data_IF_137156210616
#
_entry.id   IF_137156210616
#
_cell.length_a   1.000
_cell.length_b   1.000
_cell.length_c   1.000
_cell.angle_alpha   90.00
_cell.angle_beta   90.00
_cell.angle_gamma   90.00
#
_symmetry.space_group_name_H-M   'P 1'
#
loop_
_entity.id
_entity.type
_entity.pdbx_description
1 polymer ?
#
# COMPACT_ATOMS: atom_id res chain seq x y z
N UNK A 1 -11.05 -9.81 48.90
CA UNK A 1 -9.77 -9.25 48.30
C UNK A 1 -9.97 -9.37 46.98
N UNK A 2 -11.15 -9.18 46.49
CA UNK A 2 -11.76 -9.41 44.89
C UNK A 2 -12.15 -8.34 44.31
N UNK A 3 -12.09 -6.84 44.75
CA UNK A 3 -12.53 -5.86 43.99
C UNK A 3 -12.05 -5.13 43.02
N UNK A 4 -10.32 -5.59 42.80
CA UNK A 4 -9.70 -4.90 42.28
C UNK A 4 -9.72 -4.96 40.63
N UNK A 5 -10.68 -5.25 39.76
CA UNK A 5 -10.48 -4.95 38.33
C UNK A 5 -11.50 -3.63 38.26
N UNK A 6 -12.47 -3.52 38.82
CA UNK A 6 -13.92 -2.58 38.71
C UNK A 6 -13.70 -1.63 39.90
N UNK A 7 -12.12 -1.17 40.06
CA UNK A 7 -13.05 -0.36 41.46
C UNK A 7 -12.81 0.81 40.96
N UNK A 8 -13.62 2.01 40.57
CA UNK A 8 -14.36 3.02 40.38
C UNK A 8 -12.77 4.42 40.94
N UNK A 9 -11.53 4.14 40.52
CA UNK A 9 -10.68 5.33 40.19
C UNK A 9 -11.14 6.22 39.02
N UNK A 10 -12.38 6.74 39.49
CA UNK A 10 -12.70 8.01 38.62
C UNK A 10 -11.60 8.99 38.27
N UNK A 11 -11.17 8.69 36.56
CA UNK A 11 -10.21 9.27 36.51
C UNK A 11 -10.68 10.90 36.59
N UNK A 12 -9.49 11.41 38.13
CA UNK A 12 -9.38 12.38 38.54
C UNK A 12 -7.53 13.21 38.07
N UNK A 13 -8.00 12.94 36.40
CA UNK A 13 -6.92 14.00 35.73
C UNK A 13 -7.56 15.26 36.12
N UNK A 14 -7.11 16.33 36.64
CA UNK A 14 -7.55 17.75 36.76
C UNK A 14 -8.13 18.20 34.95
N UNK A 15 -9.24 18.72 35.20
CA UNK A 15 -9.70 19.33 34.23
C UNK A 15 -9.33 19.68 32.91
N UNK A 16 -8.60 20.76 33.56
CA UNK A 16 -7.53 21.16 32.63
C UNK A 16 -6.75 19.96 31.45
N UNK A 17 -5.87 19.45 31.98
CA UNK A 17 -5.25 17.94 31.15
C UNK A 17 -6.33 17.59 30.23
N UNK A 18 -7.20 16.76 30.63
CA UNK A 18 -8.21 16.17 29.86
C UNK A 18 -8.73 17.13 28.99
N UNK A 19 -9.38 18.10 28.97
CA UNK A 19 -9.65 19.06 28.00
C UNK A 19 -9.06 20.19 27.15
N UNK A 20 -8.21 20.64 27.55
CA UNK A 20 -7.15 21.62 26.88
C UNK A 20 -6.05 20.71 26.81
N UNK A 21 -5.29 20.44 28.11
CA UNK A 21 -3.79 20.09 27.35
C UNK A 21 -3.41 18.73 26.50
N UNK A 22 -4.31 17.67 26.49
CA UNK A 22 -4.36 16.50 25.83
C UNK A 22 -5.22 16.89 24.37
N UNK A 23 -5.85 17.73 24.39
CA UNK A 23 -6.07 18.06 22.69
C UNK A 23 -5.41 18.67 21.95
N UNK A 24 -4.62 19.86 22.78
CA UNK A 24 -3.71 20.93 22.47
C UNK A 24 -1.98 19.76 21.55
N UNK A 25 -1.69 18.99 22.33
CA UNK A 25 -0.64 18.31 22.18
C UNK A 25 -1.40 17.28 20.54
N UNK A 26 -2.47 16.92 20.30
CA UNK A 26 -2.90 16.09 19.20
C UNK A 26 -2.79 17.19 17.73
N UNK A 27 -3.38 18.75 18.46
CA UNK A 27 -3.56 19.99 17.72
C UNK A 27 -2.07 20.17 17.14
N UNK A 28 -1.01 20.02 17.72
CA UNK A 28 0.34 20.59 17.71
C UNK A 28 1.10 19.41 16.65
N UNK A 29 1.19 18.49 17.07
CA UNK A 29 1.95 17.05 16.31
C UNK A 29 1.53 16.96 15.00
N UNK A 30 -0.33 17.25 14.68
CA UNK A 30 -1.10 16.98 13.25
C UNK A 30 -0.71 18.70 12.76
N UNK A 31 -0.49 19.33 13.27
CA UNK A 31 -0.06 20.65 12.39
C UNK A 31 1.68 20.80 12.17
N UNK A 32 2.32 20.25 12.91
CA UNK A 32 3.62 20.14 12.33
C UNK A 32 3.86 18.95 11.62
N UNK A 33 3.20 18.11 11.55
CA UNK A 33 2.70 16.41 10.42
C UNK A 33 1.92 17.26 8.79
N UNK A 34 2.36 18.67 9.04
CA UNK A 34 1.79 19.43 8.03
C UNK A 34 0.08 18.47 7.48
N UNK A 35 -0.83 17.90 7.91
CA UNK A 35 -1.79 17.81 7.85
C UNK A 35 -2.66 18.63 7.52
N UNK A 36 -3.05 19.43 7.38
CA UNK A 36 -4.01 20.86 7.08
C UNK A 36 -3.57 21.28 5.98
N UNK A 37 -2.03 21.22 5.64
CA UNK A 37 -1.72 22.60 4.76
C UNK A 37 -2.30 22.60 3.56
N UNK A 38 -1.89 21.07 2.64
CA UNK A 38 -2.03 20.44 1.58
C UNK A 38 -3.02 19.43 1.21
N UNK A 39 -3.55 18.95 -0.02
CA UNK A 39 -4.24 18.25 -0.20
C UNK A 39 -2.87 17.01 -0.45
N UNK A 40 -3.48 15.98 -0.11
CA UNK A 40 -2.71 14.96 0.04
C UNK A 40 -3.01 13.26 0.08
N UNK A 41 -2.44 12.37 -0.55
CA UNK A 41 -2.86 11.04 -0.74
C UNK A 41 -3.82 10.37 0.68
N UNK A 42 -4.71 9.76 0.30
CA UNK A 42 -5.27 9.30 1.64
C UNK A 42 -4.04 8.54 2.66
N UNK A 43 -3.17 7.66 1.69
CA UNK A 43 -2.29 6.75 3.11
C UNK A 43 -1.18 8.01 3.18
N UNK A 44 -0.76 8.96 2.67
CA UNK A 44 -0.25 9.53 3.56
C UNK A 44 -0.77 10.25 4.34
N UNK A 45 -2.00 10.74 4.51
CA UNK A 45 -2.61 11.35 5.79
C UNK A 45 -3.09 10.48 6.94
N UNK A 46 -3.29 9.64 6.54
CA UNK A 46 -3.39 8.68 7.29
C UNK A 46 -1.97 7.95 7.94
N UNK A 47 -0.64 8.36 7.78
CA UNK A 47 0.56 7.59 7.69
C UNK A 47 1.06 9.18 8.89
N UNK A 48 0.36 10.09 8.45
CA UNK A 48 0.73 11.38 9.12
C UNK A 48 -0.20 11.58 10.46
N UNK A 49 -1.31 11.17 10.44
CA UNK A 49 -1.54 11.12 11.90
C UNK A 49 -1.71 10.39 12.67
N UNK A 50 -1.32 8.76 12.12
CA UNK A 50 -0.58 7.90 12.89
C UNK A 50 0.42 8.28 13.40
N UNK A 51 1.46 8.94 13.06
CA UNK A 51 2.72 9.55 13.64
C UNK A 51 3.04 10.74 14.79
N UNK A 52 1.65 11.74 14.18
CA UNK A 52 0.79 12.82 14.88
C UNK A 52 0.25 12.35 16.29
N UNK A 53 -0.35 11.28 16.02
CA UNK A 53 -1.12 10.48 17.35
C UNK A 53 -0.06 9.93 18.11
N UNK A 54 0.73 8.94 17.45
CA UNK A 54 1.89 8.33 18.28
C UNK A 54 3.07 9.52 18.62
N UNK A 55 3.22 10.40 18.33
CA UNK A 55 4.09 11.49 19.71
C UNK A 55 2.96 12.39 20.34
N UNK A 56 2.01 12.52 20.75
CA UNK A 56 1.25 13.36 21.27
C UNK A 56 0.95 11.94 22.46
N UNK A 57 0.77 11.14 21.95
CA UNK A 57 0.53 9.94 23.26
C UNK A 57 2.10 9.73 23.77
N UNK A 58 3.10 9.30 23.35
CA UNK A 58 4.10 9.63 23.78
C UNK A 58 4.36 10.56 24.82
N UNK A 59 3.97 12.06 24.22
CA UNK A 59 4.23 13.60 25.17
C UNK A 59 3.48 13.27 27.16
N UNK A 60 2.03 13.17 26.02
CA UNK A 60 1.00 12.63 27.27
C UNK A 60 1.28 11.75 27.94
N UNK A 61 2.19 10.60 27.55
CA UNK A 61 2.78 9.33 29.14
C UNK A 61 4.04 10.23 29.69
N UNK A 62 4.69 10.99 28.81
CA UNK A 62 5.88 11.37 29.97
C UNK A 62 5.22 12.83 30.63
N UNK A 63 4.62 13.54 30.24
CA UNK A 63 3.86 14.67 31.26
C UNK A 63 3.19 14.12 32.36
N UNK A 64 2.49 12.54 32.30
CA UNK A 64 1.56 12.15 33.25
C UNK A 64 2.84 10.87 34.10
N UNK A 65 4.01 10.77 34.05
CA UNK A 65 4.82 10.26 33.84
C UNK A 65 5.66 11.53 35.25
N UNK A 66 6.08 12.78 34.50
CA UNK A 66 6.93 13.73 35.50
C UNK A 66 5.84 14.51 36.63
N UNK A 67 5.18 14.70 36.05
CA UNK A 67 3.47 15.30 36.79
C UNK A 67 3.02 14.32 38.14
N UNK A 68 3.62 12.68 38.52
CA UNK A 68 3.34 11.87 39.32
C UNK A 68 1.86 11.64 39.61
N UNK A 69 0.90 12.34 38.38
CA UNK A 69 -0.52 11.63 38.33
C UNK A 69 -0.55 10.39 37.76
N UNK A 70 0.32 9.90 37.48
CA UNK A 70 0.30 8.52 36.77
C UNK A 70 -0.55 7.23 37.95
N UNK A 71 -0.69 7.79 38.99
CA UNK A 71 -1.20 7.09 40.23
C UNK A 71 -2.87 7.12 40.07
N UNK A 72 -3.42 8.31 39.88
CA UNK A 72 -4.72 8.28 39.27
C UNK A 72 -5.11 8.28 37.61
N UNK A 73 -3.78 7.96 37.01
CA UNK A 73 -4.12 7.76 35.52
C UNK A 73 -4.03 5.89 35.04
N UNK A 74 -5.56 5.40 34.18
CA UNK A 74 -5.70 4.19 33.60
C UNK A 74 -4.16 3.83 33.27
N UNK A 75 -3.63 3.23 32.50
CA UNK A 75 -2.47 2.56 31.09
C UNK A 75 -3.69 2.09 30.73
N UNK A 76 -5.21 1.58 31.07
CA UNK A 76 -5.52 1.40 29.41
C UNK A 76 -6.42 2.32 29.15
N UNK A 77 -6.72 3.40 29.61
CA UNK A 77 -7.22 4.71 29.02
C UNK A 77 -6.00 5.51 28.26
N UNK A 78 -4.62 5.29 28.32
CA UNK A 78 -3.98 5.95 27.76
C UNK A 78 -3.57 5.31 26.77
N UNK A 79 -4.00 3.88 26.42
CA UNK A 79 -3.92 3.09 25.04
C UNK A 79 -4.84 2.95 24.02
N UNK A 80 -6.19 2.67 24.84
CA UNK A 80 -7.41 3.11 24.45
C UNK A 80 -7.57 4.61 23.48
N UNK A 81 -6.87 5.59 24.56
CA UNK A 81 -6.75 7.25 23.75
C UNK A 81 -6.06 7.43 22.31
N UNK A 82 -5.02 6.38 22.68
CA UNK A 82 -4.21 6.38 21.55
C UNK A 82 -5.41 5.74 20.14
N UNK A 83 -5.51 4.47 20.37
CA UNK A 83 -6.34 4.28 19.49
C UNK A 83 -7.80 4.43 18.89
N UNK A 84 -8.29 5.21 19.97
CA UNK A 84 -9.43 6.19 18.98
C UNK A 84 -9.29 7.24 18.75
N UNK A 85 -8.20 8.01 19.30
CA UNK A 85 -8.12 9.09 18.43
C UNK A 85 -7.54 8.95 17.32
N UNK A 86 -6.65 8.10 16.85
CA UNK A 86 -6.56 7.65 15.74
C UNK A 86 -7.31 7.31 14.64
N UNK A 87 -8.19 6.70 15.14
CA UNK A 87 -9.65 5.92 14.52
C UNK A 87 -10.56 7.06 13.88
N UNK A 88 -10.58 7.60 15.01
CA UNK A 88 -11.24 9.16 14.87
C UNK A 88 -10.98 10.23 14.16
N UNK A 89 -9.94 10.72 14.43
CA UNK A 89 -9.32 11.74 13.16
C UNK A 89 -9.03 11.00 12.14
N UNK A 90 -8.74 9.74 11.82
CA UNK A 90 -8.54 9.52 10.28
C UNK A 90 -10.14 9.44 9.78
N UNK A 91 -10.90 9.05 10.80
CA UNK A 91 -12.70 8.88 10.23
C UNK A 91 -13.07 9.78 9.75
N UNK A 92 -12.96 11.53 11.03
CA UNK A 92 -13.59 12.22 10.78
C UNK A 92 -12.72 13.10 9.49
N UNK A 93 -11.69 13.07 9.34
CA UNK A 93 -10.59 13.80 8.28
C UNK A 93 -11.34 13.29 7.02
N UNK A 94 -11.15 11.59 6.56
CA UNK A 94 -12.51 11.12 5.56
C UNK A 94 -14.00 11.74 5.27
N UNK A 95 -14.27 11.37 6.22
CA UNK A 95 -15.55 12.13 6.05
C UNK A 95 -15.87 13.42 5.73
N UNK A 96 -15.11 14.37 5.90
CA UNK A 96 -15.44 15.74 5.92
C UNK A 96 -14.77 16.25 4.75
N UNK A 97 -13.55 15.18 4.35
CA UNK A 97 -13.32 15.71 2.81
C UNK A 97 -14.33 14.82 1.81
N UNK A 98 -15.16 14.04 1.71
CA UNK A 98 -16.06 13.61 1.72
C UNK A 98 -17.49 14.86 1.44
N UNK A 99 -17.71 15.31 2.30
CA UNK A 99 -18.29 16.45 2.76
C UNK A 99 -18.30 17.77 2.07
N UNK A 100 -16.98 17.81 2.36
CA UNK A 100 -16.51 19.05 1.53
C UNK A 100 -16.57 19.20 0.00
N UNK A 101 -16.17 17.91 -0.21
CA UNK A 101 -16.38 17.76 -1.98
C UNK A 101 -17.52 17.43 -2.69
N UNK A 102 -18.33 16.73 -1.90
CA UNK A 102 -20.01 17.05 -1.93
C UNK A 102 -20.49 18.79 -2.32
N UNK A 103 -20.12 19.32 -1.14
CA UNK A 103 -20.56 20.66 -0.95
C UNK A 103 -19.69 21.86 -1.68
N UNK A 104 -19.12 21.37 -3.37
CA UNK A 104 -18.36 21.62 -3.72
C UNK A 104 -17.14 22.77 -2.99
N UNK A 105 -16.71 22.47 -1.50
CA UNK A 105 -15.91 23.70 -0.90
C UNK A 105 -14.61 22.68 -0.74
N UNK A 106 -13.71 23.42 -0.85
CA UNK A 106 -12.35 22.76 -0.71
C UNK A 106 -11.95 22.43 -1.98
N UNK A 107 -12.19 22.18 -3.18
CA UNK A 107 -11.60 21.96 -4.25
C UNK A 107 -10.35 23.05 -4.42
N UNK A 108 -9.02 22.08 -5.19
CA UNK A 108 -7.84 23.46 -5.20
C UNK A 108 -8.03 23.13 -6.91
N UNK A 109 -8.20 24.42 -7.51
CA UNK A 109 -8.48 24.42 -9.04
C UNK A 109 -6.69 24.29 -9.28
N UNK A 110 -6.30 23.16 -10.22
CA UNK A 110 -5.20 22.87 -10.81
C UNK A 110 -4.80 22.99 -12.24
N UNK A 111 -3.69 24.04 -13.29
CA UNK A 111 -3.89 23.78 -14.32
C UNK A 111 -3.00 22.69 -14.74
N UNK A 112 -3.78 22.24 -15.80
CA UNK A 112 -2.25 20.97 -16.15
C UNK A 112 -1.51 21.59 -17.57
N UNK A 113 -0.17 21.48 -17.23
CA UNK A 113 0.74 21.80 -18.36
C UNK A 113 1.12 20.49 -18.95
N UNK A 114 0.69 20.10 -20.31
CA UNK A 114 1.17 18.98 -21.18
C UNK A 114 -0.39 18.03 -21.29
N UNK A 115 -0.26 17.16 -22.12
CA UNK A 115 -1.31 16.00 -22.31
C UNK A 115 -0.55 14.66 -22.67
N UNK A 116 0.39 14.38 -22.05
CA UNK A 116 1.02 13.40 -22.82
C UNK A 116 0.57 12.02 -21.83
N UNK A 117 1.55 10.76 -21.87
CA UNK A 117 1.17 9.60 -20.65
C UNK A 117 1.37 9.96 -19.25
N UNK A 118 2.35 11.17 -18.95
CA UNK A 118 2.42 11.79 -17.80
C UNK A 118 1.12 12.28 -17.31
N UNK A 119 0.62 13.19 -18.16
CA UNK A 119 -0.60 13.89 -18.09
C UNK A 119 -1.68 12.90 -17.35
N UNK A 120 -1.92 11.96 -18.20
CA UNK A 120 -3.16 10.81 -17.72
C UNK A 120 -2.96 9.80 -16.67
N UNK A 121 -1.38 9.61 -16.42
CA UNK A 121 -1.03 9.08 -15.40
C UNK A 121 -1.40 9.61 -13.88
N UNK A 122 -1.12 11.03 -14.18
CA UNK A 122 -1.51 11.84 -13.45
C UNK A 122 -2.88 12.29 -12.66
N UNK A 123 -3.56 12.46 -14.17
CA UNK A 123 -5.60 12.65 -13.90
C UNK A 123 -5.56 10.95 -13.43
N UNK A 124 -5.79 9.88 -14.21
CA UNK A 124 -5.93 8.83 -13.15
C UNK A 124 -5.70 8.49 -11.44
N UNK A 125 -4.59 8.94 -11.38
CA UNK A 125 -3.56 9.24 -9.67
C UNK A 125 -4.40 9.77 -8.73
N UNK A 126 -5.16 11.15 -9.43
CA UNK A 126 -5.72 12.44 -8.59
C UNK A 126 -7.59 11.92 -8.70
N UNK A 127 -7.57 11.05 -9.84
CA UNK A 127 -9.21 10.30 -9.63
C UNK A 127 -9.55 9.20 -8.39
N UNK A 128 -8.35 8.58 -8.66
CA UNK A 128 -8.32 7.20 -7.69
C UNK A 128 -8.10 7.48 -6.43
N UNK A 129 -7.20 8.30 -5.88
CA UNK A 129 -6.91 8.70 -4.67
C UNK A 129 -7.72 10.03 -3.98
N UNK A 130 -8.96 9.75 -2.70
CA UNK A 130 -10.13 10.82 -2.61
C UNK A 130 -9.13 12.08 -1.43
N UNK A 131 -7.62 12.02 -1.31
CA UNK A 131 -7.33 12.28 -0.44
C UNK A 131 -6.79 13.51 -0.98
N UNK A 132 -7.05 13.24 -2.46
CA UNK A 132 -5.96 14.18 -3.52
C UNK A 132 -7.23 15.46 -4.33
N UNK A 133 -7.62 16.04 -3.02
CA UNK A 133 -9.20 16.91 -3.69
C UNK A 133 -8.86 17.77 -4.80
N UNK A 134 -7.57 17.84 -5.64
CA UNK A 134 -7.49 18.85 -6.94
C UNK A 134 -8.47 18.82 -8.20
N UNK A 135 -8.79 19.86 -8.34
CA UNK A 135 -9.77 19.43 -10.05
C UNK A 135 -9.58 20.58 -10.30
N UNK A 136 -8.99 19.65 -11.36
CA UNK A 136 -8.49 19.88 -13.20
C UNK A 136 -9.07 20.70 -13.81
N UNK A 137 -8.93 22.51 -13.32
CA UNK A 137 -9.91 23.38 -14.68
C UNK A 137 -9.27 23.30 -16.17
N UNK A 138 -8.36 22.59 -16.75
CA UNK A 138 -8.27 22.57 -18.35
C UNK A 138 -6.65 22.36 -18.06
N UNK A 139 -6.55 22.72 -19.25
CA UNK A 139 -4.96 21.94 -20.17
C UNK A 139 -4.33 22.75 -20.72
N UNK A 140 -2.72 22.93 -21.26
CA UNK A 140 -2.14 23.89 -21.91
C UNK A 140 -1.21 22.57 -22.38
N UNK A 141 -0.78 22.67 -24.13
CA UNK A 141 0.31 21.56 -24.77
C UNK A 141 -0.43 22.30 -25.98
N UNK A 142 1.23 22.33 -26.61
CA UNK A 142 1.73 22.78 -27.79
C UNK A 142 1.31 21.95 -28.80
N UNK A 143 0.89 21.08 -28.44
CA UNK A 143 0.59 19.78 -29.47
C UNK A 143 -1.17 20.06 -29.93
N UNK A 144 -1.34 20.88 -29.39
CA UNK A 144 -3.35 20.78 -29.54
C UNK A 144 -4.01 20.17 -28.72
N UNK A 145 -5.03 20.04 -29.27
CA UNK A 145 -5.95 18.70 -28.23
C UNK A 145 -5.51 17.77 -28.48
N UNK A 146 -5.77 16.76 -27.63
CA UNK A 146 -5.47 15.57 -27.42
C UNK A 146 -6.31 14.81 -26.32
N UNK A 147 -7.22 14.76 -26.85
CA UNK A 147 -8.73 14.30 -25.98
C UNK A 147 -8.28 12.57 -25.42
N UNK A 148 -7.64 12.01 -26.45
CA UNK A 148 -7.36 10.65 -25.79
C UNK A 148 -6.38 10.21 -24.97
N UNK A 149 -5.52 11.33 -24.24
CA UNK A 149 -4.65 11.14 -22.79
C UNK A 149 -5.32 12.04 -22.18
N UNK A 150 -6.22 12.64 -22.19
CA UNK A 150 -6.64 13.67 -20.98
C UNK A 150 -8.46 13.64 -20.98
N UNK A 151 -9.04 13.11 -21.58
CA UNK A 151 -10.63 13.19 -21.78
C UNK A 151 -11.56 14.34 -22.10
N UNK A 152 -12.24 14.18 -21.11
CA UNK A 152 -13.28 15.64 -21.97
C UNK A 152 -12.42 17.00 -20.94
N UNK A 153 -11.17 17.01 -20.41
CA UNK A 153 -10.74 18.39 -19.88
C UNK A 153 -10.97 19.60 -21.36
N UNK A 154 -10.85 20.24 -20.52
CA UNK A 154 -11.16 21.76 -21.82
C UNK A 154 -9.35 22.10 -22.13
N UNK A 155 -9.31 21.84 -23.14
CA UNK A 155 -8.31 22.86 -24.05
C UNK A 155 -8.49 24.12 -23.91
N UNK A 156 -7.28 24.79 -22.97
CA UNK A 156 -7.55 26.21 -22.82
C UNK A 156 -6.14 27.08 -23.88
N UNK A 157 -5.00 26.69 -24.03
CA UNK A 157 -4.50 27.18 -25.75
C UNK A 157 -2.96 26.27 -25.19
N UNK A 158 -2.00 27.14 -25.89
CA UNK A 158 -0.19 26.67 -25.95
C UNK A 158 0.06 27.22 -24.87
N UNK A 159 1.26 26.57 -24.84
CA UNK A 159 2.32 26.94 -23.82
C UNK A 159 2.92 28.82 -23.78
N UNK A 160 2.83 29.64 -24.95
CA UNK A 160 3.00 30.94 -24.91
C UNK A 160 1.98 31.28 -24.67
N UNK A 161 0.35 31.00 -24.56
CA UNK A 161 -0.54 31.37 -23.90
C UNK A 161 -1.06 31.60 -22.68
N UNK A 162 0.13 30.97 -22.01
CA UNK A 162 -0.27 30.18 -20.31
C UNK A 162 -0.86 31.59 -19.22
N UNK A 163 0.55 32.71 -19.44
CA UNK A 163 0.21 34.04 -18.57
C UNK A 163 -1.15 34.44 -18.86
N UNK A 164 -1.48 35.21 -20.01
CA UNK A 164 -3.08 35.51 -19.78
C UNK A 164 -4.20 34.07 -19.55
N UNK A 165 -3.95 32.72 -19.57
CA UNK A 165 -4.87 31.76 -18.96
C UNK A 165 -4.64 31.98 -17.14
N UNK A 166 -3.08 31.81 -16.58
CA UNK A 166 -3.10 32.12 -15.27
C UNK A 166 -3.78 33.49 -14.61
N UNK A 167 -3.71 34.63 -15.31
CA UNK A 167 -4.14 35.80 -14.99
C UNK A 167 -5.58 35.83 -15.01
N UNK A 168 -6.76 35.03 -16.17
CA UNK A 168 -8.28 34.83 -16.55
C UNK A 168 -8.69 33.54 -15.61
N UNK A 169 -7.87 32.98 -15.38
CA UNK A 169 -8.63 31.64 -14.53
C UNK A 169 -8.18 31.63 -13.06
N UNK A 170 -7.20 32.77 -12.69
CA UNK A 170 -6.64 32.65 -11.04
C UNK A 170 -6.62 31.79 -10.37
N UNK A 171 -5.61 30.68 -11.34
CA UNK A 171 -5.03 29.17 -11.02
C UNK A 171 -3.91 29.89 -9.86
N UNK A 172 -3.89 29.11 -8.72
CA UNK A 172 -2.51 28.75 -7.55
C UNK A 172 -1.98 27.95 -7.67
N UNK A 173 -2.10 27.11 -8.33
CA UNK A 173 -1.77 25.30 -8.63
C UNK A 173 -1.59 25.37 -9.89
N UNK A 174 0.03 24.67 -10.23
CA UNK A 174 0.24 24.54 -11.99
C UNK A 174 1.41 23.11 -11.66
N UNK A 175 0.80 21.59 -12.70
CA UNK A 175 1.18 20.63 -12.53
C UNK A 175 2.07 20.90 -13.94
N UNK A 176 3.30 21.17 -14.38
CA UNK A 176 4.00 20.70 -15.24
C UNK A 176 4.42 19.39 -15.76
N UNK A 177 3.32 18.27 -17.08
CA UNK A 177 3.35 16.85 -16.88
C UNK A 177 3.69 16.47 -18.28
N UNK A 178 5.07 17.22 -18.37
CA UNK A 178 5.60 17.49 -20.18
C UNK A 178 6.63 17.26 -19.78
N UNK A 179 7.33 15.85 -19.71
CA UNK A 179 9.13 15.75 -19.23
C UNK A 179 9.55 15.50 -20.61
N UNK A 180 8.75 15.66 -21.64
CA UNK A 180 9.50 15.65 -23.24
C UNK A 180 9.70 17.36 -23.65
N UNK A 181 9.82 18.27 -22.55
CA UNK A 181 10.44 19.83 -22.89
C UNK A 181 11.39 19.90 -22.95
N UNK A 182 12.07 20.63 -23.73
CA UNK A 182 13.92 20.46 -23.37
C UNK A 182 14.14 21.84 -22.18
N UNK A 183 15.03 20.97 -21.69
CA UNK A 183 15.81 21.96 -20.45
C UNK A 183 15.76 23.49 -20.78
N UNK A 184 15.84 24.00 -21.69
CA UNK A 184 15.65 25.48 -22.29
C UNK A 184 14.53 25.68 -22.11
N UNK A 185 13.32 25.17 -22.64
CA UNK A 185 12.04 25.46 -22.61
C UNK A 185 11.35 25.04 -21.43
N UNK A 186 11.63 24.06 -20.19
CA UNK A 186 11.14 24.11 -19.00
C UNK A 186 11.43 25.28 -18.36
N UNK A 187 12.97 25.57 -18.47
CA UNK A 187 13.05 26.98 -17.64
C UNK A 187 12.38 27.93 -18.07
N UNK A 188 12.80 28.10 -18.97
CA UNK A 188 11.74 30.03 -19.52
C UNK A 188 10.26 29.62 -19.01
N UNK A 189 9.72 28.02 -19.08
CA UNK A 189 8.58 28.12 -18.78
C UNK A 189 8.07 28.59 -16.92
N UNK A 190 9.34 27.64 -16.57
CA UNK A 190 9.56 27.78 -14.91
C UNK A 190 9.47 29.67 -14.96
N UNK A 191 10.20 30.23 -14.72
CA UNK A 191 10.63 31.67 -14.50
C UNK A 191 9.52 32.42 -14.83
N UNK A 192 8.45 32.23 -16.59
CA UNK A 192 7.46 32.87 -16.55
C UNK A 192 6.05 32.46 -15.97
N UNK A 193 5.96 30.99 -15.31
CA UNK A 193 5.03 30.37 -14.73
C UNK A 193 5.37 31.15 -12.82
N UNK A 194 6.29 30.98 -12.41
CA UNK A 194 6.61 30.86 -10.86
C UNK A 194 5.89 32.09 -10.21
N UNK A 195 6.04 33.10 -10.94
CA UNK A 195 5.74 34.94 -9.72
C UNK A 195 4.04 34.91 -10.03
N UNK A 196 3.18 34.12 -10.72
CA UNK A 196 1.50 33.90 -11.06
C UNK A 196 1.19 32.82 -10.36
N UNK A 197 1.94 32.02 -9.53
CA UNK A 197 1.24 30.98 -9.31
C UNK A 197 1.77 30.61 -7.74
N UNK A 198 1.13 30.25 -6.77
CA UNK A 198 2.12 29.73 -5.38
C UNK A 198 2.09 28.21 -5.61
N UNK A 199 2.27 27.65 -6.64
CA UNK A 199 2.74 26.14 -6.44
C UNK A 199 2.86 25.80 -7.55
N UNK A 200 3.94 25.39 -8.06
CA UNK A 200 4.13 24.70 -9.37
C UNK A 200 5.32 23.60 -9.31
N UNK A 201 4.34 22.28 -9.65
CA UNK A 201 4.93 21.56 -9.40
C UNK A 201 5.34 20.56 -10.59
N UNK A 202 6.22 20.01 -11.19
CA UNK A 202 7.25 19.27 -11.99
C UNK A 202 7.09 17.83 -11.55
N UNK A 203 6.88 16.99 -12.73
CA UNK A 203 6.76 15.78 -13.00
C UNK A 203 7.48 15.18 -14.10
N UNK A 204 8.90 14.89 -13.53
CA UNK A 204 9.74 14.14 -14.10
C UNK A 204 9.39 12.87 -14.70
N UNK A 205 9.73 12.38 -15.34
CA UNK A 205 9.33 11.27 -16.24
C UNK A 205 10.58 9.80 -15.40
N UNK A 206 10.33 9.60 -14.07
CA UNK A 206 10.90 9.03 -12.80
C UNK A 206 10.46 7.67 -12.93
N UNK A 207 9.19 6.90 -13.69
CA UNK A 207 8.32 5.88 -13.26
C UNK A 207 8.89 4.63 -13.24
N UNK A 208 8.56 3.52 -11.97
CA UNK A 208 9.06 2.92 -11.61
C UNK A 208 10.33 2.69 -10.53
N UNK A 209 10.81 4.48 -10.72
CA UNK A 209 12.23 4.64 -9.91
C UNK A 209 11.24 4.76 -8.05
N UNK A 210 12.30 4.02 -7.25
CA UNK A 210 11.94 4.58 -6.16
C UNK A 210 11.44 5.73 -5.49
N UNK A 211 10.22 6.12 -5.23
CA UNK A 211 10.10 7.49 -4.59
C UNK A 211 10.20 7.91 -3.46
N UNK A 212 9.92 6.67 -2.62
CA UNK A 212 9.98 6.66 -1.05
C UNK A 212 11.70 6.94 -0.17
N UNK A 213 11.65 7.87 0.29
CA UNK A 213 12.90 8.47 0.95
C UNK A 213 13.72 9.43 -0.19
N UNK A 214 13.51 9.83 -1.09
CA UNK A 214 13.78 10.36 -2.02
C UNK A 214 14.68 11.32 -0.81
N UNK A 215 16.03 11.93 -1.10
CA UNK A 215 15.90 13.15 -0.55
C UNK A 215 16.03 14.57 -1.97
N UNK A 216 16.05 15.72 -1.81
CA UNK A 216 15.59 16.21 -2.83
C UNK A 216 17.41 17.15 -2.15
N UNK A 217 18.38 17.43 -2.75
CA UNK A 217 19.56 18.45 -2.23
C UNK A 217 20.14 19.64 -3.44
N UNK A 218 19.97 20.82 -2.80
CA UNK A 218 20.51 21.51 -3.95
C UNK A 218 22.08 21.85 -3.71
N UNK A 219 22.78 21.76 -4.47
CA UNK A 219 24.18 22.21 -4.84
C UNK A 219 24.14 23.79 -4.65
N UNK A 220 24.91 24.14 -4.14
CA UNK A 220 24.36 26.13 -4.41
C UNK A 220 24.98 26.10 -5.15
N UNK A 221 26.23 25.96 -5.13
CA UNK A 221 27.83 26.72 -6.39
C UNK A 221 27.36 26.29 -7.30
N UNK A 222 26.92 24.76 -7.20
CA UNK A 222 26.98 24.85 -8.62
C UNK A 222 25.22 24.72 -9.87
N UNK A 223 24.40 25.12 -9.03
CA UNK A 223 22.72 25.15 -9.11
C UNK A 223 22.50 23.88 -9.61
N UNK A 224 22.93 22.23 -9.10
CA UNK A 224 22.86 21.12 -9.50
C UNK A 224 21.48 20.87 -8.59
N UNK A 225 20.56 19.72 -9.04
CA UNK A 225 19.38 19.31 -8.11
C UNK A 225 20.26 18.13 -8.09
N UNK A 226 20.38 16.92 -6.63
CA UNK A 226 21.05 16.22 -6.34
C UNK A 226 19.65 15.20 -5.57
N UNK A 227 19.19 14.34 -6.79
CA UNK A 227 17.80 13.29 -6.04
C UNK A 227 18.78 12.00 -5.46
N UNK A 228 18.58 11.84 -4.27
CA UNK A 228 19.37 10.80 -3.32
C UNK A 228 18.15 9.78 -3.68
N UNK A 229 18.42 8.56 -4.18
CA UNK A 229 17.35 7.30 -4.49
C UNK A 229 17.95 6.43 -2.93
N UNK A 230 16.92 5.50 -1.99
CA UNK A 230 17.26 4.94 -1.35
C UNK A 230 16.68 3.86 -1.37
N UNK A 231 17.21 2.64 -1.07
CA UNK A 231 16.88 1.74 -1.07
C UNK A 231 16.47 1.18 0.05
N UNK A 232 15.57 0.93 1.28
CA UNK A 232 15.01 1.20 2.14
C UNK A 232 14.95 -0.24 2.72
N UNK A 233 15.07 -1.60 1.96
CA UNK A 233 15.04 -2.72 2.57
C UNK A 233 16.67 -3.43 2.53
N UNK A 234 17.44 -2.62 2.00
CA UNK A 234 18.70 -2.77 1.96
C UNK A 234 19.29 -2.76 3.57
N UNK A 235 18.71 -2.28 3.97
CA UNK A 235 19.44 -1.37 5.63
C UNK A 235 19.03 -2.42 6.46
N UNK A 236 19.97 -2.69 7.26
CA UNK A 236 19.91 -3.57 8.46
C UNK A 236 19.35 -3.33 9.77
N UNK A 237 19.08 -2.06 9.90
CA UNK A 237 17.95 -1.90 10.62
C UNK A 237 16.42 -1.79 10.03
N UNK A 238 15.84 -1.50 9.00
CA UNK A 238 14.63 -2.04 8.56
C UNK A 238 14.62 -3.37 7.98
N UNK A 239 15.41 -4.28 8.05
CA UNK A 239 15.18 -5.42 8.01
C UNK A 239 14.93 -5.96 9.20
N UNK A 240 15.32 -5.71 10.57
CA UNK A 240 15.14 -6.20 11.98
C UNK A 240 13.86 -5.51 12.10
N UNK A 241 13.47 -4.44 11.50
CA UNK A 241 12.24 -3.71 12.08
C UNK A 241 10.93 -4.40 11.38
N UNK A 242 11.13 -5.22 10.20
CA UNK A 242 10.38 -5.63 9.35
C UNK A 242 10.20 -7.17 9.92
N UNK A 243 11.60 -7.85 10.28
CA UNK A 243 11.74 -8.87 10.55
C UNK A 243 10.17 -8.99 12.24
N UNK A 244 10.87 -8.08 13.24
CA UNK A 244 10.32 -8.08 14.26
C UNK A 244 8.39 -7.57 14.38
N UNK A 245 8.23 -6.95 13.08
CA UNK A 245 6.98 -6.52 13.12
C UNK A 245 6.05 -8.17 12.29
N UNK A 246 6.97 -8.74 11.31
CA UNK A 246 6.06 -9.51 10.94
C UNK A 246 6.11 -10.98 11.97
N UNK A 247 7.13 -10.95 12.85
CA UNK A 247 6.79 -12.15 13.67
C UNK A 247 5.83 -11.90 15.43
N UNK A 248 5.53 -10.48 15.63
CA UNK A 248 4.52 -10.33 16.09
C UNK A 248 3.45 -10.01 16.04
N UNK A 249 3.24 -9.50 14.54
CA UNK A 249 1.73 -9.91 14.04
C UNK A 249 1.32 -10.95 13.72
N UNK A 250 2.23 -11.42 12.96
CA UNK A 250 1.96 -13.23 12.90
C UNK A 250 1.54 -14.25 13.93
N UNK A 251 2.40 -13.63 15.36
CA UNK A 251 2.10 -14.98 16.44
C UNK A 251 0.24 -14.21 16.67
N UNK A 252 0.26 -13.05 16.77
CA UNK A 252 -1.02 -12.46 17.18
C UNK A 252 -2.02 -13.18 16.05
N UNK A 253 -1.99 -12.59 15.01
CA UNK A 253 -2.54 -13.71 14.00
C UNK A 253 -3.51 -14.74 14.02
N UNK A 254 -2.04 -15.89 14.15
CA UNK A 254 -2.03 -17.15 14.74
C UNK A 254 -3.09 -17.19 16.25
N UNK A 255 -2.56 -16.65 17.62
CA UNK A 255 -3.18 -16.63 18.32
C UNK A 255 -5.02 -17.03 18.12
N UNK A 256 -5.17 -15.85 17.70
CA UNK A 256 -6.84 -14.79 16.88
C UNK A 256 -7.51 -16.05 16.36
N UNK A 257 -6.53 -16.69 14.94
CA UNK A 257 -7.27 -17.17 14.18
C UNK A 257 -7.22 -19.22 14.53
N UNK A 258 -6.56 -19.39 15.13
CA UNK A 258 -6.39 -20.62 15.94
C UNK A 258 -7.54 -21.59 15.42
N UNK A 259 -8.40 -21.43 16.08
CA UNK A 259 -10.13 -22.11 16.01
C UNK A 259 -10.16 -22.10 14.70
N UNK A 260 -9.89 -21.70 13.16
CA UNK A 260 -10.59 -21.30 11.92
C UNK A 260 -9.35 -22.21 11.56
N UNK A 261 -7.91 -22.38 11.93
CA UNK A 261 -7.02 -23.37 11.48
C UNK A 261 -7.15 -24.97 11.51
N UNK A 262 -8.19 -24.78 13.39
CA UNK A 262 -7.99 -26.12 13.59
C UNK A 262 -9.56 -26.68 13.15
N UNK A 263 -10.64 -25.76 12.63
CA UNK A 263 -11.65 -26.06 11.87
C UNK A 263 -11.65 -26.55 10.21
N UNK A 264 -10.66 -25.91 10.21
CA UNK A 264 -10.13 -26.18 8.60
C UNK A 264 -9.04 -27.56 7.99
N UNK A 265 -8.19 -27.57 9.24
CA UNK A 265 -7.18 -28.83 9.25
C UNK A 265 -8.31 -30.18 9.08
N UNK A 266 -9.07 -30.48 10.52
CA UNK A 266 -10.37 -31.24 10.54
C UNK A 266 -11.20 -31.37 9.27
N UNK A 267 -11.97 -30.34 8.81
CA UNK A 267 -12.47 -30.73 7.30
C UNK A 267 -11.42 -31.16 6.08
N UNK A 268 -10.42 -30.56 5.95
CA UNK A 268 -9.68 -31.38 4.78
C UNK A 268 -9.03 -32.84 5.30
N UNK A 269 -8.99 -33.04 6.21
CA UNK A 269 -8.80 -34.37 7.08
C UNK A 269 -10.04 -35.56 6.63
N UNK A 270 -11.64 -35.03 7.07
CA UNK A 270 -12.52 -35.64 6.86
C UNK A 270 -12.82 -35.74 5.01
N UNK A 271 -12.52 -34.46 4.37
CA UNK A 271 -13.13 -34.86 2.90
C UNK A 271 -12.11 -35.69 1.80
N UNK A 272 -10.83 -35.62 2.58
CA UNK A 272 -9.97 -36.89 1.88
C UNK A 272 -8.59 -37.62 3.18
N UNK A 273 -8.69 -38.73 2.65
CA UNK A 273 -7.64 -39.42 3.21
C UNK A 273 -6.18 -38.98 3.21
N UNK A 274 -5.29 -38.43 3.51
CA UNK A 274 -3.66 -38.42 3.72
C UNK A 274 -2.99 -36.78 4.84
N UNK A 275 -2.18 -36.35 4.55
CA UNK A 275 -1.66 -35.23 5.11
C UNK A 275 -2.41 -34.17 5.01
N UNK A 276 -2.50 -33.37 5.97
CA UNK A 276 -3.76 -31.98 5.79
C UNK A 276 -3.23 -31.05 5.04
N UNK A 277 -1.69 -31.08 5.49
CA UNK A 277 -0.92 -29.84 4.81
C UNK A 277 -0.04 -30.36 3.72
N UNK A 278 0.25 -29.79 2.27
CA UNK A 278 1.03 -29.48 1.25
C UNK A 278 2.38 -28.64 1.51
N UNK A 279 3.28 -28.92 0.98
CA UNK A 279 4.29 -28.31 0.72
C UNK A 279 4.71 -28.55 -0.42
N UNK A 280 4.83 -27.33 -1.42
CA UNK A 280 5.75 -26.98 -2.48
C UNK A 280 6.92 -26.29 -2.21
N UNK A 281 7.90 -26.90 -3.14
CA UNK A 281 9.63 -26.11 -2.78
C UNK A 281 9.06 -24.61 -3.52
N UNK A 282 9.75 -23.29 -3.33
CA UNK A 282 9.74 -22.13 -3.79
C UNK A 282 11.02 -21.63 -3.07
N UNK A 283 11.61 -20.60 -4.28
CA UNK A 283 12.70 -19.97 -4.23
C UNK A 283 12.26 -18.56 -3.16
N UNK A 284 13.41 -18.73 -2.04
CA UNK A 284 13.35 -17.83 -0.97
C UNK A 284 14.50 -16.54 -0.89
N UNK A 285 14.56 -16.02 -0.17
CA UNK A 285 15.52 -14.82 0.46
C UNK A 285 16.87 -15.48 0.06
N UNK A 286 17.63 -14.68 -0.49
CA UNK A 286 19.09 -15.27 -0.87
C UNK A 286 19.04 -16.32 -1.83
N UNK A 287 18.21 -16.71 -2.35
CA UNK A 287 17.71 -17.76 -3.61
C UNK A 287 17.55 -19.44 -2.99
N UNK A 288 17.71 -19.54 -1.90
CA UNK A 288 17.31 -20.43 -1.19
C UNK A 288 16.24 -21.14 -1.12
N UNK A 289 15.80 -22.53 -1.67
CA UNK A 289 14.44 -22.76 -1.52
C UNK A 289 14.08 -23.40 0.15
N UNK A 290 12.31 -23.31 0.21
CA UNK A 290 11.90 -23.12 1.41
C UNK A 290 10.42 -24.34 1.18
N UNK A 291 10.04 -24.92 1.97
CA UNK A 291 8.91 -25.89 1.60
C UNK A 291 7.69 -24.65 1.65
N UNK A 292 6.82 -24.18 1.00
CA UNK A 292 5.69 -23.42 1.22
C UNK A 292 4.38 -24.03 1.64
N UNK A 293 4.10 -23.55 2.89
CA UNK A 293 3.05 -24.22 3.39
C UNK A 293 1.28 -24.26 2.73
N UNK A 294 0.83 -25.14 2.19
CA UNK A 294 -0.62 -24.84 2.09
C UNK A 294 -1.68 -25.94 2.54
N UNK A 295 -3.05 -25.67 3.17
CA UNK A 295 -4.15 -26.96 2.98
C UNK A 295 -3.94 -27.50 2.06
N UNK A 296 -4.03 -29.17 1.81
CA UNK A 296 -3.92 -29.97 1.01
C UNK A 296 -5.69 -29.63 0.53
N UNK A 297 -5.42 -29.06 -0.75
CA UNK A 297 -6.55 -28.96 -2.13
C UNK A 297 -6.82 -29.86 -2.90
N UNK A 298 -6.37 -30.84 -3.06
CA UNK A 298 -6.49 -31.90 -3.78
C UNK A 298 -6.14 -33.57 -3.41
N UNK A 299 -6.59 -34.19 -4.18
CA UNK A 299 -6.36 -36.34 -3.67
C UNK A 299 -5.04 -36.43 -3.63
N UNK A 300 -5.16 -37.16 -3.13
CA UNK A 300 -3.69 -38.06 -3.13
C UNK A 300 -2.72 -38.54 -4.29
N UNK A 301 -4.16 -38.88 -5.00
CA UNK A 301 -3.60 -39.52 -6.45
C UNK A 301 -3.71 -38.81 -7.34
N UNK A 302 -3.45 -37.37 -7.08
CA UNK A 302 -3.86 -36.18 -8.03
C UNK A 302 -3.08 -36.18 -9.34
N UNK A 303 -2.21 -37.14 -9.73
CA UNK A 303 -1.49 -36.77 -11.17
C UNK A 303 -1.95 -38.32 -11.83
N UNK A 304 -2.49 -39.43 -10.95
CA UNK A 304 -3.07 -40.21 -11.59
C UNK A 304 -4.15 -40.14 -12.07
N UNK A 305 -5.23 -39.41 -11.06
CA UNK A 305 -6.01 -38.62 -11.93
C UNK A 305 -6.18 -37.45 -12.92
N UNK A 306 -4.75 -36.73 -12.92
CA UNK A 306 -5.15 -36.37 -13.77
C UNK A 306 -4.81 -36.43 -15.44
N UNK A 307 -4.01 -37.94 -15.12
CA UNK A 307 -3.42 -38.68 -16.85
C UNK A 307 -4.83 -39.38 -17.11
N UNK A 308 -5.87 -40.17 -16.63
CA UNK A 308 -6.41 -40.38 -16.77
C UNK A 308 -7.62 -39.33 -17.73
N UNK A 309 -7.97 -38.03 -16.37
CA UNK A 309 -8.89 -37.51 -17.14
C UNK A 309 -8.41 -37.09 -18.32
N UNK A 310 -7.14 -36.32 -18.68
CA UNK A 310 -6.76 -35.87 -20.05
C UNK A 310 -6.30 -37.09 -21.01
N UNK A 311 -6.68 -38.17 -20.73
CA UNK A 311 -6.73 -39.53 -21.93
C UNK A 311 -8.25 -39.14 -21.96
N UNK A 312 -9.28 -39.38 -21.21
CA UNK A 312 -10.70 -39.50 -21.87
C UNK A 312 -10.92 -38.25 -22.14
N UNK A 313 -10.91 -36.90 -21.82
CA UNK A 313 -11.10 -35.71 -22.36
C UNK A 313 -10.16 -35.17 -22.90
N UNK A 314 -10.39 -34.79 -24.76
CA UNK A 314 -9.39 -34.14 -25.65
C UNK A 314 -9.73 -32.80 -25.23
N UNK A 315 -10.47 -32.25 -25.23
CA UNK A 315 -10.70 -30.96 -24.75
C UNK A 315 -9.97 -30.27 -23.59
N UNK A 316 -9.77 -30.95 -22.43
CA UNK A 316 -9.47 -30.49 -21.04
C UNK A 316 -7.33 -30.30 -21.68
N UNK A 317 -7.36 -31.41 -22.50
CA UNK A 317 -5.97 -31.71 -22.82
C UNK A 317 -5.63 -30.50 -23.69
N UNK A 318 -6.44 -29.78 -24.28
CA UNK A 318 -6.07 -28.80 -25.49
C UNK A 318 -6.07 -27.30 -23.85
N UNK A 319 -6.78 -27.56 -23.18
CA UNK A 319 -7.07 -26.36 -22.06
C UNK A 319 -5.72 -26.86 -20.98
N UNK A 320 -5.05 -27.88 -20.69
CA UNK A 320 -4.20 -28.01 -20.26
C UNK A 320 -2.54 -27.85 -20.34
N UNK A 321 -2.96 -28.14 -21.46
CA UNK A 321 -1.50 -27.75 -22.60
C UNK A 321 -0.94 -26.43 -22.98
N UNK A 322 -2.28 -25.59 -22.87
CA UNK A 322 -2.25 -23.81 -22.76
C UNK A 322 -1.88 -23.32 -21.81
N UNK A 323 -2.19 -23.39 -20.42
CA UNK A 323 -2.39 -22.62 -19.72
C UNK A 323 -1.90 -23.55 -18.20
N UNK A 324 -1.92 -25.25 -18.00
CA UNK A 324 -1.43 -25.95 -17.06
C UNK A 324 -2.40 -25.66 -16.22
N UNK A 325 -3.76 -25.66 -16.27
CA UNK A 325 -4.89 -25.49 -15.50
C UNK A 325 -6.06 -26.20 -16.10
N UNK A 326 -6.81 -26.90 -15.55
CA UNK A 326 -8.54 -26.98 -15.71
C UNK A 326 -9.40 -26.00 -15.19
N UNK A 327 -10.65 -25.93 -15.62
CA UNK A 327 -11.67 -25.19 -15.03
C UNK A 327 -12.54 -26.19 -14.15
N UNK A 328 -12.53 -27.08 -14.64
CA UNK A 328 -13.32 -28.23 -14.05
C UNK A 328 -11.97 -29.27 -13.65
N UNK A 329 -11.34 -28.77 -13.10
CA UNK A 329 -10.26 -29.88 -12.22
C UNK A 329 -10.43 -31.09 -11.25
N UNK A 330 -10.77 -32.33 -11.85
CA UNK A 330 -11.12 -33.67 -10.64
C UNK A 330 -10.23 -33.69 -10.36
N UNK A 331 -9.13 -33.52 -9.74
CA UNK A 331 -8.06 -33.58 -8.23
C UNK A 331 -8.40 -32.19 -7.23
N UNK A 332 -9.56 -31.53 -7.38
CA UNK A 332 -9.75 -30.76 -6.37
C UNK A 332 -11.13 -31.56 -5.76
N UNK A 333 -10.81 -31.38 -4.15
CA UNK A 333 -11.95 -31.99 -3.46
C UNK A 333 -12.62 -31.33 -3.31
N UNK A 334 -13.86 -31.70 -2.54
CA UNK A 334 -14.87 -30.76 -2.44
C UNK A 334 -14.45 -29.42 -1.48
N UNK A 335 -13.92 -29.58 -0.29
CA UNK A 335 -13.72 -28.29 0.58
C UNK A 335 -12.41 -28.15 -0.02
N UNK A 336 -11.30 -28.53 -1.46
CA UNK A 336 -10.40 -27.75 -1.48
C UNK A 336 -11.07 -26.65 -2.83
N UNK A 337 -11.96 -26.70 -3.46
CA UNK A 337 -13.02 -25.77 -4.31
C UNK A 337 -13.13 -24.79 -3.20
N UNK A 338 -13.54 -24.84 -2.13
CA UNK A 338 -14.15 -23.84 -0.94
C UNK A 338 -12.61 -23.06 -0.51
N UNK A 339 -11.71 -23.47 -0.17
CA UNK A 339 -10.48 -23.46 0.11
C UNK A 339 -9.66 -22.35 -0.77
N UNK A 340 -10.15 -22.89 -2.19
CA UNK A 340 -9.17 -21.79 -3.28
C UNK A 340 -10.11 -20.62 -3.46
N UNK A 341 -11.13 -20.77 -3.62
CA UNK A 341 -11.94 -19.88 -3.76
C UNK A 341 -12.07 -18.74 -2.86
N UNK A 342 -11.42 -19.06 -1.66
CA UNK A 342 -11.49 -18.02 -0.70
C UNK A 342 -9.67 -17.75 -0.33
N UNK A 343 -9.12 -18.13 -0.54
CA UNK A 343 -7.87 -17.81 -0.32
C UNK A 343 -7.51 -18.63 0.60
N UNK A 344 -8.18 -19.37 1.79
CA UNK A 344 -7.83 -19.94 3.05
C UNK A 344 -6.85 -21.23 2.95
N UNK A 345 -6.89 -21.63 1.49
CA UNK A 345 -5.34 -22.85 1.50
C UNK A 345 -4.17 -22.39 1.46
N UNK A 346 -3.69 -21.07 1.65
CA UNK A 346 -3.12 -20.22 1.93
C UNK A 346 -2.31 -19.67 3.54
N UNK A 347 -3.29 -20.13 4.09
CA UNK A 347 -2.85 -19.70 5.82
C UNK A 347 -2.09 -20.53 6.37
N UNK A 348 -1.51 -21.73 6.12
CA UNK A 348 -0.58 -22.70 6.51
C UNK A 348 0.85 -21.75 6.40
N UNK A 349 0.95 -20.74 5.27
CA UNK A 349 2.07 -20.02 5.37
C UNK A 349 2.40 -19.25 6.74
N UNK A 350 1.53 -18.81 7.30
CA UNK A 350 2.11 -18.36 8.75
C UNK A 350 2.90 -18.76 9.88
N UNK A 351 3.15 -20.36 9.27
CA UNK A 351 4.14 -21.48 9.85
C UNK A 351 5.62 -20.50 9.06
N UNK A 352 5.66 -20.49 7.81
CA UNK A 352 6.74 -20.15 6.87
C UNK A 352 7.21 -18.76 7.48
N UNK A 353 6.51 -17.96 7.84
CA UNK A 353 6.75 -16.73 9.04
C UNK A 353 7.32 -16.81 10.09
N UNK A 354 6.65 -17.39 10.70
CA UNK A 354 7.16 -17.86 12.08
C UNK A 354 8.85 -18.28 12.27
N UNK A 355 9.05 -19.56 11.03
CA UNK A 355 10.28 -20.22 10.46
C UNK A 355 10.93 -19.08 10.65
N UNK A 356 11.03 -18.22 9.98
CA UNK A 356 11.59 -16.83 8.99
C UNK A 356 11.73 -17.24 7.49
N UNK A 357 10.80 -18.15 7.14
CA UNK A 357 11.20 -18.47 5.61
C UNK A 357 10.63 -17.21 5.08
N UNK A 358 9.33 -16.64 4.85
CA UNK A 358 8.24 -15.57 4.67
C UNK A 358 8.76 -14.24 5.97
N UNK A 359 7.74 -13.65 5.20
CA UNK A 359 6.92 -12.43 5.47
C UNK A 359 5.49 -12.14 4.92
N UNK A 360 4.94 -11.15 5.83
CA UNK A 360 3.34 -11.41 5.72
C UNK A 360 3.43 -10.61 4.68
N UNK A 361 3.90 -9.71 4.19
CA UNK A 361 4.45 -8.56 3.22
C UNK A 361 5.12 -8.81 2.09
N UNK A 362 5.67 -9.16 0.99
CA UNK A 362 6.61 -9.54 0.12
C UNK A 362 6.64 -9.34 -1.33
N UNK A 363 7.52 -10.00 -1.80
CA UNK A 363 7.36 -10.74 -3.33
C UNK A 363 6.95 -11.91 -3.17
N UNK A 364 5.85 -12.15 -4.10
CA UNK A 364 5.70 -14.04 -3.97
C UNK A 364 6.37 -14.65 -4.30
N UNK A 365 6.90 -15.60 -3.49
CA UNK A 365 7.51 -16.82 -4.00
C UNK A 365 7.39 -17.63 -4.85
N UNK A 366 8.30 -17.55 -5.59
CA UNK A 366 8.56 -18.08 -7.29
C UNK A 366 9.21 -19.86 -6.98
N UNK A 367 8.99 -20.21 -8.28
CA UNK A 367 9.28 -21.50 -8.74
C UNK A 367 10.55 -21.32 -8.88
N UNK A 368 11.74 -22.39 -9.57
CA UNK A 368 12.96 -22.14 -10.21
C UNK A 368 12.87 -21.95 -11.56
N UNK A 369 12.17 -22.05 -12.06
CA UNK A 369 11.45 -22.19 -13.49
C UNK A 369 11.08 -20.40 -14.03
N UNK A 370 10.79 -19.60 -12.98
CA UNK A 370 10.02 -18.30 -12.99
C UNK A 370 11.74 -17.59 -12.70
N UNK A 371 12.67 -17.72 -11.69
CA UNK A 371 13.82 -16.88 -12.10
C UNK A 371 14.32 -16.53 -13.16
N UNK A 372 14.31 -16.93 -14.72
CA UNK A 372 14.95 -16.44 -15.32
C UNK A 372 13.92 -15.12 -15.89
N UNK A 373 12.42 -15.07 -15.75
CA UNK A 373 11.55 -14.74 -15.98
C UNK A 373 12.06 -12.69 -15.36
N UNK A 374 11.92 -13.32 -14.46
CA UNK A 374 12.42 -11.65 -13.11
C UNK A 374 13.88 -11.34 -13.88
N UNK A 375 14.71 -11.03 -15.07
CA UNK A 375 15.96 -10.87 -15.66
C UNK A 375 16.52 -9.88 -14.09
N UNK A 376 16.82 -8.69 -14.46
CA UNK A 376 17.85 -8.09 -14.06
C UNK A 376 17.67 -7.64 -12.31
N UNK A 377 16.22 -7.97 -12.28
CA UNK A 377 15.11 -7.76 -11.03
C UNK A 377 15.55 -8.50 -9.56
N UNK A 378 15.97 -9.76 -10.27
CA UNK A 378 16.10 -11.45 -9.25
C UNK A 378 16.65 -10.78 -8.14
N UNK A 379 17.74 -9.64 -7.97
CA UNK A 379 18.35 -9.18 -7.06
C UNK A 379 17.92 -8.53 -6.17
N UNK A 380 16.77 -7.66 -6.43
CA UNK A 380 16.14 -7.32 -5.39
C UNK A 380 15.23 -8.75 -5.02
N UNK A 381 14.42 -9.21 -5.35
CA UNK A 381 13.98 -10.41 -4.89
C UNK A 381 14.94 -11.15 -3.67
N UNK A 382 15.98 -11.38 -4.22
CA UNK A 382 16.58 -12.39 -3.24
C UNK A 382 17.22 -11.41 -2.13
N UNK A 383 16.99 -9.93 -1.71
CA UNK A 383 17.20 -9.48 -0.75
C UNK A 383 16.55 -9.51 0.46
N UNK A 384 15.13 -9.98 0.13
CA UNK A 384 14.06 -9.82 1.28
C UNK A 384 13.02 -11.73 1.12
N UNK A 385 12.27 -11.67 2.07
CA UNK A 385 11.89 -12.80 2.71
C UNK A 385 10.48 -12.59 1.40
N UNK A 386 9.89 -13.88 0.69
CA UNK A 386 8.85 -13.49 -0.06
C UNK A 386 7.28 -13.50 0.87
N UNK A 387 6.37 -12.70 0.53
CA UNK A 387 5.24 -12.38 1.25
C UNK A 387 4.18 -13.59 0.79
N UNK A 388 3.38 -13.92 1.97
CA UNK A 388 2.08 -14.49 1.81
C UNK A 388 1.42 -13.38 1.20
N UNK A 389 1.21 -12.16 1.15
CA UNK A 389 0.70 -11.23 -0.23
C UNK A 389 1.99 -9.61 -0.48
N UNK A 390 1.26 -9.36 -1.22
CA UNK A 390 2.03 -8.10 -2.15
C UNK A 390 1.87 -7.44 -2.77
N UNK A 391 2.51 -6.32 -3.54
CA UNK A 391 1.64 -5.27 -4.28
C UNK A 391 1.17 -5.18 -5.34
N UNK A 392 1.66 -6.76 -6.12
CA UNK A 392 0.96 -6.88 -7.52
C UNK A 392 -0.14 -7.83 -7.00
N UNK A 393 -0.42 -8.36 -6.10
CA UNK A 393 -1.34 -9.38 -5.43
C UNK A 393 -2.47 -8.61 -5.22
N UNK A 394 -2.52 -7.27 -4.93
CA UNK A 394 -3.76 -6.31 -4.01
C UNK A 394 -4.17 -5.33 -5.36
N UNK A 395 -3.00 -4.79 -6.08
CA UNK A 395 -3.25 -3.95 -6.87
C UNK A 395 -4.06 -4.30 -8.34
N UNK A 396 -3.26 -5.24 -9.03
CA UNK A 396 -3.75 -5.79 -10.43
C UNK A 396 -3.63 -7.23 -10.65
N UNK A 397 -3.64 -8.31 -9.79
CA UNK A 397 -3.96 -10.17 -9.79
C UNK A 397 -3.82 -10.26 -11.34
N UNK A 398 -4.71 -10.74 -12.15
CA UNK A 398 -5.05 -11.43 -12.99
C UNK A 398 -4.60 -10.60 -14.24
N UNK A 399 -4.68 -8.84 -14.34
CA UNK A 399 -4.98 -8.38 -15.43
C UNK A 399 -3.48 -7.79 -15.78
N UNK A 400 -2.39 -8.10 -14.92
CA UNK A 400 -1.35 -7.54 -14.71
C UNK A 400 -0.26 -8.77 -15.49
N UNK A 401 0.90 -8.51 -16.42
CA UNK A 401 1.34 -8.91 -17.43
C UNK A 401 2.78 -9.61 -16.13
N UNK A 402 3.46 -10.48 -16.60
CA UNK A 402 4.16 -10.85 -15.36
C UNK A 402 5.50 -9.94 -16.00
N UNK A 403 5.82 -9.46 -16.19
CA UNK A 403 6.85 -8.04 -16.17
C UNK A 403 6.14 -6.95 -15.78
N UNK A 404 4.96 -6.69 -15.13
CA UNK A 404 4.48 -5.61 -14.07
C UNK A 404 4.29 -5.91 -13.04
N UNK A 405 4.47 -7.09 -13.09
CA UNK A 405 4.10 -8.05 -11.34
C UNK A 405 5.61 -7.97 -10.92
N UNK A 406 6.77 -7.84 -12.00
CA UNK A 406 7.78 -8.17 -11.40
C UNK A 406 8.53 -6.85 -10.62
N UNK A 407 8.06 -5.69 -11.84
CA UNK A 407 8.28 -4.41 -11.70
C UNK A 407 7.53 -3.54 -10.26
N UNK A 408 6.57 -4.20 -10.04
CA UNK A 408 5.83 -3.63 -9.00
C UNK A 408 6.30 -4.72 -7.29
N UNK A 409 6.70 -5.88 -7.32
CA UNK A 409 7.91 -6.65 -6.49
C UNK A 409 9.04 -5.47 -5.92
N UNK A 410 9.72 -5.40 -7.47
CA UNK A 410 10.79 -4.53 -7.19
C UNK A 410 10.79 -3.17 -6.55
N UNK A 411 9.54 -2.28 -7.08
CA UNK A 411 9.27 -1.30 -6.68
C UNK A 411 8.67 -1.46 -4.90
N UNK A 412 8.41 -2.25 -4.63
CA UNK A 412 8.12 -2.83 -3.48
C UNK A 412 9.06 -2.74 -2.01
N UNK A 413 10.48 -3.51 -2.79
CA UNK A 413 11.70 -3.94 -1.77
C UNK A 413 12.10 -2.35 -1.53
N UNK A 414 12.46 -1.32 -2.89
CA UNK A 414 13.20 -0.45 -2.82
C UNK A 414 12.36 1.23 -2.07
N UNK A 415 11.23 0.43 -2.16
CA UNK A 415 10.39 1.43 -1.53
C UNK A 415 9.63 1.35 0.13
N UNK A 416 9.92 0.09 0.40
CA UNK A 416 9.45 -0.45 1.84
C UNK A 416 9.44 0.27 2.73
N UNK A 417 8.26 0.24 3.60
CA UNK A 417 7.91 1.23 4.56
C UNK A 417 7.15 0.21 5.77
N UNK A 418 7.01 0.39 7.00
CA UNK A 418 6.03 -0.20 7.66
C UNK A 418 4.73 -0.12 7.46
N UNK A 419 4.54 1.11 7.30
CA UNK A 419 3.08 1.72 6.86
C UNK A 419 2.84 1.41 5.26
N UNK A 420 3.70 1.03 4.86
CA UNK A 420 3.10 0.50 3.10
C UNK A 420 2.85 -1.03 3.45
N UNK A 421 3.56 -1.89 4.25
CA UNK A 421 3.00 -3.28 4.87
C UNK A 421 1.90 -3.06 5.21
N UNK A 422 1.27 -2.38 6.46
CA UNK A 422 0.07 -1.84 6.94
C UNK A 422 -0.81 -1.26 5.98
N UNK A 423 -0.97 -0.77 4.91
CA UNK A 423 -1.68 -0.45 3.68
C UNK A 423 -1.77 -1.69 2.77
N UNK A 424 -0.57 -2.49 2.26
CA UNK A 424 -0.95 -3.64 1.77
C UNK A 424 -2.15 -5.21 2.52
N UNK A 425 -1.92 -4.93 3.88
CA UNK A 425 -2.65 -5.71 4.61
C UNK A 425 -4.07 -5.45 4.67
N UNK A 426 -4.19 -4.38 4.88
CA UNK A 426 -5.35 -3.86 5.23
C UNK A 426 -6.06 -3.86 3.36
N UNK A 427 -5.80 -3.66 2.21
CA UNK A 427 -5.83 -4.17 1.18
C UNK A 427 -6.27 -5.09 0.92
N UNK A 428 -5.31 -6.51 1.23
CA UNK A 428 -5.35 -7.94 1.13
C UNK A 428 -6.64 -8.00 2.01
N UNK A 429 -7.18 -7.80 3.13
CA UNK A 429 -8.29 -8.45 3.74
C UNK A 429 -9.68 -7.63 2.91
N UNK A 430 -9.61 -6.35 2.56
CA UNK A 430 -10.39 -5.74 1.48
C UNK A 430 -10.73 -6.26 0.26
N UNK A 431 -10.13 -7.40 -0.34
CA UNK A 431 -10.04 -8.16 -1.24
C UNK A 431 -10.47 -9.33 -1.44
N UNK A 432 -9.88 -9.77 -0.06
CA UNK A 432 -10.77 -11.53 0.08
C UNK A 432 -11.76 -11.31 0.35
N UNK A 433 -12.94 -10.42 1.33
CA UNK A 433 -14.01 -10.09 1.78
C UNK A 433 -14.41 -10.26 0.37
N UNK A 434 -14.44 -8.93 -0.77
CA UNK A 434 -14.85 -9.01 -1.63
C UNK A 434 -15.07 -10.07 -3.24
N UNK A 435 -14.09 -10.66 -2.32
CA UNK A 435 -13.85 -11.77 -3.64
C UNK A 435 -13.52 -11.39 -5.03
N UNK A 436 -12.94 -10.01 -5.14
CA UNK A 436 -12.42 -9.82 -6.41
C UNK A 436 -11.13 -10.31 -6.71
N UNK A 437 -11.12 -11.55 -7.76
CA UNK A 437 -10.06 -12.13 -8.93
C UNK A 437 -9.65 -13.26 -7.94
N UNK A 438 -11.39 -14.28 -7.39
CA UNK A 438 -10.74 -15.65 -6.81
C UNK A 438 -11.35 -16.09 -8.35
N UNK A 439 -10.23 -17.47 -8.36
CA UNK A 439 -10.68 -18.29 -9.24
C UNK A 439 -11.76 -19.34 -9.05
#
# INVERSE_FOLDING_TARGET
ARNGLMGSSVLHIAWLNKWIVFPLFFILFLRAGRVYQKPMGIWRLLERIFYGCAYAICLIILLVYLTHIGNSTSRLFIAFLGIFSFLFLSLSRLVMTKILDWAGIGRYPVLLVGAGKTAQLLLRGIKDDVGLNYHVIGYVDDAGERKENVGNLPYLGTLDEIEPILTKTQVNDVFIAAPGLSPKKLDSLIYRIQPLVRNLSFIPDLIGLPVNGVTVESLFNERLLVMGLRNNLARSYNKILKYLFDMVLTLIGILVISPILLLLALLVRLDSPGPILFAHRRIGQGGKEFPCYKFRTMCVDADVKLKEYLASHPEAREEWERDFKLKDDPRITRIGHILRRTSLDELPQLFNVLKGEMSLVGPRPIVRAEIPKYGSYISDFYMVRPGITGMWQVNGRSDTTYEERVQMDSWYVRNWSIWLDLSLLWKTFSVVLHHKGAY
#
